data_IF_305533558069
#
_entry.id   IF_305533558069
#
_cell.length_a   1.000
_cell.length_b   1.000
_cell.length_c   1.000
_cell.angle_alpha   90.00
_cell.angle_beta   90.00
_cell.angle_gamma   90.00
#
_symmetry.space_group_name_H-M   'P 1'
#
loop_
_entity.id
_entity.type
_entity.pdbx_description
1 polymer ?
#
# COMPACT_ATOMS: atom_id res chain seq x y z
N UNK A 1 14.20 -7.74 -2.03
CA UNK A 1 15.70 -6.79 -1.25
C UNK A 1 15.24 -6.76 -0.56
N UNK A 2 16.50 -6.15 0.56
CA UNK A 2 16.16 -5.83 1.57
C UNK A 2 16.13 -4.26 1.58
N UNK A 3 15.90 -3.11 2.52
CA UNK A 3 15.17 -1.93 2.36
C UNK A 3 16.38 -1.20 2.85
N UNK A 4 17.22 -0.25 2.31
CA UNK A 4 18.00 0.45 3.21
C UNK A 4 17.08 0.84 4.58
N UNK A 5 18.20 1.24 5.61
CA UNK A 5 17.57 2.09 6.99
C UNK A 5 17.05 3.55 6.51
N UNK A 6 17.33 4.38 5.68
CA UNK A 6 16.90 5.77 5.01
C UNK A 6 15.52 4.98 4.86
N UNK A 7 15.71 4.54 4.08
CA UNK A 7 14.31 4.03 2.91
C UNK A 7 13.12 3.95 3.98
N UNK A 8 13.61 3.01 4.84
CA UNK A 8 12.91 2.47 5.72
C UNK A 8 12.45 3.01 6.78
N UNK A 9 12.76 4.50 7.05
CA UNK A 9 12.44 5.82 7.90
C UNK A 9 11.60 6.41 7.46
N UNK A 10 11.51 6.90 5.64
CA UNK A 10 10.95 7.26 5.33
C UNK A 10 9.72 6.87 4.85
N UNK A 11 9.40 5.35 4.80
CA UNK A 11 8.39 5.09 4.51
C UNK A 11 7.69 4.59 6.22
N UNK A 12 8.03 5.10 6.86
CA UNK A 12 7.63 4.95 8.58
C UNK A 12 6.11 5.87 8.30
N UNK A 13 5.83 6.91 7.77
CA UNK A 13 5.07 8.43 8.00
C UNK A 13 4.09 7.89 6.79
N UNK A 14 4.67 7.74 5.60
CA UNK A 14 3.41 6.51 4.24
C UNK A 14 2.91 5.44 5.29
N UNK A 15 3.55 4.41 5.64
CA UNK A 15 2.93 3.23 5.78
C UNK A 15 1.56 3.64 6.83
N UNK A 16 2.36 4.69 8.01
CA UNK A 16 0.84 5.31 8.92
C UNK A 16 0.08 6.01 8.43
N UNK A 17 0.08 6.71 7.69
CA UNK A 17 -0.74 7.67 6.90
C UNK A 17 -2.11 6.73 6.55
N UNK A 18 -1.42 5.90 5.71
CA UNK A 18 -1.91 4.59 4.55
C UNK A 18 -2.87 4.40 5.48
N UNK A 19 -2.64 3.77 6.57
CA UNK A 19 -2.95 2.31 7.49
C UNK A 19 -4.19 3.43 8.24
N UNK A 20 -4.07 4.55 8.48
CA UNK A 20 -5.45 5.36 9.12
C UNK A 20 -6.38 5.55 7.91
N UNK A 21 -5.87 6.20 6.67
CA UNK A 21 -7.06 5.75 5.56
C UNK A 21 -7.46 4.71 4.97
N UNK A 22 -6.44 3.59 4.90
CA UNK A 22 -7.43 2.24 4.88
C UNK A 22 -8.30 2.09 5.60
N UNK A 23 -7.74 1.95 7.46
CA UNK A 23 -9.00 2.02 8.14
C UNK A 23 -10.35 2.80 8.54
N UNK A 24 -9.84 3.57 7.93
CA UNK A 24 -11.57 4.75 7.74
C UNK A 24 -12.26 4.33 6.84
N UNK A 25 -11.53 3.67 5.48
CA UNK A 25 -12.25 2.96 4.23
C UNK A 25 -13.19 1.88 4.96
N UNK A 26 -12.40 1.05 5.68
CA UNK A 26 -13.16 -0.05 6.36
C UNK A 26 -14.01 -0.06 6.90
N UNK A 27 -14.13 0.98 8.04
CA UNK A 27 -15.12 1.19 8.94
C UNK A 27 -16.58 1.95 8.10
N UNK A 28 -16.20 2.50 7.30
CA UNK A 28 -17.25 3.36 6.18
C UNK A 28 -17.87 2.06 5.70
N UNK A 29 -17.51 0.65 5.40
CA UNK A 29 -17.71 -0.11 4.12
C UNK A 29 -17.59 0.27 2.46
N UNK A 30 -16.44 0.77 2.80
CA UNK A 30 -16.41 1.94 1.24
C UNK A 30 -14.98 1.11 0.73
N UNK A 31 -14.53 -0.07 0.64
CA UNK A 31 -13.85 -0.88 0.36
C UNK A 31 -13.85 -1.20 -1.56
N UNK A 32 -13.01 -0.50 -2.41
CA UNK A 32 -13.07 -0.75 -3.45
C UNK A 32 -11.47 -0.46 -4.12
N UNK A 33 -11.05 -0.97 -5.25
CA UNK A 33 -9.67 -0.69 -6.00
C UNK A 33 -9.80 0.75 -5.99
N UNK A 34 -10.61 1.60 -6.66
CA UNK A 34 -10.94 2.65 -6.70
C UNK A 34 -10.39 3.65 -5.43
N UNK A 35 -11.34 3.32 -4.34
CA UNK A 35 -10.92 4.18 -2.89
C UNK A 35 -9.61 3.70 -2.53
N UNK A 36 -8.75 2.76 -3.02
CA UNK A 36 -7.97 1.98 -2.14
C UNK A 36 -6.81 3.30 -3.66
N UNK A 37 -6.81 3.38 -4.52
CA UNK A 37 -6.26 3.84 -5.40
C UNK A 37 -6.15 5.36 -5.43
N UNK A 38 -7.14 6.27 -4.56
CA UNK A 38 -7.30 7.44 -4.19
C UNK A 38 -6.43 7.67 -3.13
N UNK A 39 -6.79 6.82 -1.99
CA UNK A 39 -5.35 6.80 -0.86
C UNK A 39 -4.38 6.88 -0.72
N UNK A 40 -4.14 5.82 -2.10
CA UNK A 40 -2.36 5.98 -1.94
C UNK A 40 -1.97 7.18 -2.98
N UNK A 41 -3.05 7.91 -3.88
CA UNK A 41 -2.30 8.76 -4.50
C UNK A 41 -2.18 10.27 -3.86
N UNK A 42 -3.07 10.30 -2.89
CA UNK A 42 -3.51 11.43 -1.88
C UNK A 42 -2.22 11.57 -0.57
N UNK A 43 -1.49 10.21 -0.85
CA UNK A 43 -0.43 10.05 0.20
C UNK A 43 1.18 10.28 -0.29
N UNK A 44 0.85 10.36 -1.99
CA UNK A 44 2.14 10.57 -2.72
C UNK A 44 2.69 9.51 -3.56
N UNK A 45 1.96 8.52 -3.72
CA UNK A 45 2.03 6.94 -4.55
C UNK A 45 1.03 6.89 -5.58
N UNK A 46 1.23 7.63 -6.74
CA UNK A 46 0.38 7.74 -7.81
C UNK A 46 0.59 6.22 -8.41
N UNK A 47 2.14 5.83 -8.71
CA UNK A 47 2.32 4.60 -9.65
C UNK A 47 1.90 3.62 -8.80
N UNK A 48 0.55 3.45 -7.61
CA UNK A 48 0.09 1.88 -7.46
C UNK A 48 -0.25 1.07 -7.86
N UNK A 49 -0.17 -0.36 -8.37
CA UNK A 49 -0.58 -1.06 -9.00
C UNK A 49 -1.32 -2.08 -7.56
N UNK A 50 -3.24 -1.65 -8.02
CA UNK A 50 -3.99 -1.98 -7.19
C UNK A 50 -4.94 -2.91 -7.56
N UNK A 51 -5.68 -4.13 -7.16
CA UNK A 51 -6.58 -4.93 -7.69
C UNK A 51 -6.81 -6.13 -6.48
N UNK A 52 -8.30 -6.29 -6.66
CA UNK A 52 -9.34 -7.28 -6.17
C UNK A 52 -10.42 -6.63 -6.01
N UNK A 53 -11.35 -7.35 -5.47
CA UNK A 53 -12.48 -6.50 -5.23
C UNK A 53 -13.29 -6.09 -3.56
N UNK A 54 -14.24 -5.65 -3.40
CA UNK A 54 -14.91 -5.56 -2.10
C UNK A 54 -14.40 -6.08 -0.37
N UNK A 55 -14.50 -7.38 -0.90
CA UNK A 55 -13.77 -8.45 0.04
C UNK A 55 -12.39 -8.16 0.37
N UNK A 56 -11.31 -8.29 -0.79
CA UNK A 56 -10.22 -7.84 -0.72
C UNK A 56 -9.61 -7.00 -1.51
N UNK A 57 -9.10 -5.72 -1.24
CA UNK A 57 -7.98 -5.19 -2.46
C UNK A 57 -6.30 -5.60 -1.59
N UNK A 58 -5.40 -5.45 -2.28
CA UNK A 58 -4.37 -5.74 -2.35
C UNK A 58 -3.57 -4.50 -3.08
N UNK A 59 -2.41 -4.25 -2.80
CA UNK A 59 -2.08 -2.98 -3.37
C UNK A 59 -0.12 -2.61 -3.07
N UNK A 60 0.34 -2.09 -4.06
CA UNK A 60 1.63 -2.32 -3.75
C UNK A 60 2.45 -0.87 -4.88
N UNK A 61 3.09 -0.51 -4.03
CA UNK A 61 3.54 1.25 -4.62
C UNK A 61 5.15 1.65 -4.16
N UNK A 62 5.90 1.87 -5.34
CA UNK A 62 7.19 2.30 -5.27
C UNK A 62 7.42 3.71 -4.18
N UNK A 63 8.03 3.32 -2.88
CA UNK A 63 8.47 4.56 -1.71
C UNK A 63 9.02 5.74 -2.82
N UNK A 64 8.70 6.81 -2.27
CA UNK A 64 9.94 7.97 -3.13
C UNK A 64 11.52 7.77 -2.69
N UNK A 65 11.64 7.84 -1.78
CA UNK A 65 12.89 7.26 -0.99
C UNK A 65 13.39 6.14 -1.47
N UNK A 66 12.73 5.36 -1.92
CA UNK A 66 13.23 3.70 -2.40
C UNK A 66 12.44 2.43 -1.91
N UNK A 67 12.27 0.88 -2.47
CA UNK A 67 11.95 0.43 -1.86
C UNK A 67 10.09 0.45 -2.35
N UNK A 68 9.55 -0.33 -1.59
CA UNK A 68 7.81 -0.27 -1.90
C UNK A 68 6.97 0.19 -0.09
N UNK A 69 5.89 0.24 -0.55
CA UNK A 69 4.78 0.61 0.31
C UNK A 69 3.70 -1.02 -0.20
N UNK A 70 3.73 -2.02 0.37
CA UNK A 70 2.37 -2.58 0.03
C UNK A 70 1.60 -3.02 1.02
N UNK A 71 0.74 -4.32 0.82
CA UNK A 71 -0.50 -4.28 1.70
C UNK A 71 -1.90 -4.56 1.00
N UNK A 72 -2.29 -5.13 2.42
CA UNK A 72 -4.17 -5.49 1.61
C UNK A 72 -4.98 -4.93 2.67
N UNK A 73 -6.45 -4.05 2.21
CA UNK A 73 -7.28 -3.88 3.37
C UNK A 73 -8.93 -5.40 2.52
N UNK A 74 -8.86 -5.90 3.97
CA UNK A 74 -10.08 -6.54 3.93
C UNK A 74 -11.34 -6.19 5.05
N UNK A 75 -12.39 -6.51 5.15
CA UNK A 75 -13.38 -6.26 5.66
C UNK A 75 -13.31 -6.15 7.80
N UNK A 76 -12.35 -7.20 7.81
CA UNK A 76 -11.94 -7.61 8.99
C UNK A 76 -10.28 -7.12 9.65
N UNK A 77 -9.72 -6.39 8.43
CA UNK A 77 -8.48 -6.48 8.29
C UNK A 77 -7.75 -5.38 7.89
N UNK A 78 -6.99 -4.48 8.45
CA UNK A 78 -5.75 -3.94 7.56
C UNK A 78 -4.46 -3.93 7.10
N UNK A 79 -3.65 -4.52 6.82
CA UNK A 79 -2.35 -4.28 6.53
C UNK A 79 -1.28 -3.57 5.61
N UNK A 80 -0.70 -3.06 6.34
CA UNK A 80 0.88 -2.03 5.12
C UNK A 80 1.59 -1.91 5.91
N UNK A 81 2.23 -2.61 4.97
CA UNK A 81 4.06 -2.83 5.25
C UNK A 81 4.93 -1.87 4.55
N UNK A 82 6.14 -2.00 4.69
CA UNK A 82 7.29 -1.25 3.92
C UNK A 82 8.37 -2.49 3.68
N UNK A 83 9.01 -2.58 2.48
CA UNK A 83 9.75 -3.39 2.05
C UNK A 83 10.59 -3.15 0.76
N UNK A 84 11.28 -3.88 0.74
CA UNK A 84 12.20 -3.53 -0.77
C UNK A 84 11.59 -4.29 -1.54
N UNK A 85 11.98 -4.22 -2.98
CA UNK A 85 11.05 -4.58 -3.97
C UNK A 85 11.42 -6.07 -4.55
N UNK A 86 10.11 -7.00 -4.66
CA UNK A 86 10.48 -8.17 -4.90
C UNK A 86 11.20 -8.40 -6.40
N UNK A 87 11.40 -9.94 -6.40
CA UNK A 87 11.91 -10.47 -7.22
C UNK A 87 11.91 -9.63 -9.11
N UNK A 88 10.89 -9.30 -9.25
CA UNK A 88 10.23 -8.88 -10.44
C UNK A 88 10.87 -7.89 -10.70
N UNK A 89 10.97 -6.86 -9.56
CA UNK A 89 11.16 -5.29 -9.20
C UNK A 89 9.82 -4.84 -9.26
N UNK A 90 8.73 -5.36 -8.82
CA UNK A 90 7.17 -4.52 -8.52
C UNK A 90 7.94 -4.22 -6.71
N UNK A 91 6.02 -3.71 -6.53
CA UNK A 91 6.33 -3.49 -4.74
C UNK A 91 4.73 -4.52 -5.01
N UNK A 92 4.28 -5.09 -5.56
CA UNK A 92 3.32 -6.44 -5.76
C UNK A 92 3.38 -7.56 -6.74
N UNK A 93 3.23 -9.34 -6.23
CA UNK A 93 4.12 -10.36 -7.05
C UNK A 93 3.39 -9.97 -8.34
N UNK A 94 3.87 -10.40 -9.64
CA UNK A 94 3.03 -10.91 -10.72
C UNK A 94 2.50 -12.11 -11.13
N UNK A 95 1.53 -11.73 -11.53
CA UNK A 95 0.12 -13.17 -11.45
C UNK A 95 1.15 -13.96 -12.59
#
# INVERSE_FOLDING_TARGET
MELSDEAAAAAVQPVTDLRVRLEALRTEGEISIRAVEQALQEIGLPDAVVRGDEAAVEFGAGAPEGGCVFGEVRQDAVRVEAGGYIMDGGCLPAQ
#
